data_IF_247765725608
#
_entry.id   IF_247765725608
#
_cell.length_a   1.000
_cell.length_b   1.000
_cell.length_c   1.000
_cell.angle_alpha   90.00
_cell.angle_beta   90.00
_cell.angle_gamma   90.00
#
_symmetry.space_group_name_H-M   'P 1'
#
loop_
_entity.id
_entity.type
_entity.pdbx_description
1 polymer ?
#
# COMPACT_ATOMS: atom_id res chain seq x y z
N UNK A 1 -45.83 7.02 46.10
CA UNK A 1 -45.42 7.38 45.57
C UNK A 1 -44.30 6.95 45.12
N UNK A 2 -43.92 6.56 45.05
CA UNK A 2 -43.12 6.01 44.96
C UNK A 2 -42.64 5.93 44.21
N UNK A 3 -42.88 5.56 42.96
CA UNK A 3 -42.53 5.19 42.15
C UNK A 3 -41.24 5.48 41.48
N UNK A 4 -41.63 6.27 40.67
CA UNK A 4 -40.99 6.71 40.37
C UNK A 4 -39.69 6.58 40.27
N UNK A 5 -39.09 6.19 40.47
CA UNK A 5 -38.08 6.00 40.15
C UNK A 5 -37.54 5.52 39.42
N UNK A 6 -37.53 4.76 39.19
CA UNK A 6 -37.57 3.64 38.54
C UNK A 6 -36.99 4.26 36.86
N UNK A 7 -36.91 4.57 36.74
CA UNK A 7 -36.93 5.32 35.36
C UNK A 7 -35.68 5.11 34.67
N UNK A 8 -34.82 6.06 35.05
CA UNK A 8 -33.86 6.67 34.18
C UNK A 8 -32.75 5.22 33.82
N UNK A 9 -32.84 4.23 33.87
CA UNK A 9 -31.87 3.04 33.43
C UNK A 9 -31.61 3.21 32.43
N UNK A 10 -31.85 3.12 31.18
CA UNK A 10 -31.14 2.64 30.26
C UNK A 10 -30.46 3.04 29.41
N UNK A 11 -29.95 4.30 29.60
CA UNK A 11 -29.54 5.04 29.01
C UNK A 11 -28.12 4.75 28.74
N UNK A 12 -27.19 4.42 29.74
CA UNK A 12 -26.21 3.97 29.17
C UNK A 12 -25.60 3.20 27.93
N UNK A 13 -26.49 2.67 27.71
CA UNK A 13 -26.41 1.49 26.98
C UNK A 13 -26.05 2.27 25.18
N UNK A 14 -26.52 3.02 25.25
CA UNK A 14 -26.43 3.71 23.70
C UNK A 14 -25.09 4.24 23.61
N UNK A 15 -24.39 4.58 24.39
CA UNK A 15 -22.67 5.05 24.35
C UNK A 15 -22.00 4.12 24.02
N UNK A 16 -22.22 3.01 24.20
CA UNK A 16 -21.39 1.58 23.82
C UNK A 16 -21.18 1.51 22.52
N UNK A 17 -22.02 1.62 21.89
CA UNK A 17 -22.46 1.34 19.98
C UNK A 17 -21.48 2.51 19.39
N UNK A 18 -21.82 3.37 19.95
CA UNK A 18 -21.08 4.36 19.30
C UNK A 18 -19.47 4.16 19.26
N UNK A 19 -18.95 3.50 20.25
CA UNK A 19 -17.40 3.61 20.98
C UNK A 19 -17.17 2.22 19.97
N UNK A 20 -18.22 0.80 19.38
CA UNK A 20 -17.45 0.39 18.69
C UNK A 20 -17.62 1.16 17.15
N UNK A 21 -18.17 1.68 16.26
CA UNK A 21 -18.74 2.27 15.06
C UNK A 21 -17.22 2.97 15.04
N UNK A 22 -16.68 3.87 15.81
CA UNK A 22 -15.66 4.24 15.76
C UNK A 22 -14.51 3.30 15.75
N UNK A 23 -14.35 2.57 16.18
CA UNK A 23 -12.97 1.37 16.18
C UNK A 23 -13.27 0.56 14.68
N UNK A 24 -14.26 0.39 14.11
CA UNK A 24 -14.46 -0.48 13.00
C UNK A 24 -13.93 0.81 11.98
N UNK A 25 -14.27 1.48 11.59
CA UNK A 25 -14.15 2.95 10.94
C UNK A 25 -12.36 3.35 11.05
N UNK A 26 -11.75 3.08 12.25
CA UNK A 26 -10.17 3.37 11.85
C UNK A 26 -9.29 2.34 11.60
N UNK A 27 -10.03 0.63 11.23
CA UNK A 27 -9.54 -0.48 10.40
C UNK A 27 -8.70 -0.20 9.52
N UNK A 28 -10.19 0.25 8.79
CA UNK A 28 -10.34 0.23 7.52
C UNK A 28 -8.86 1.08 6.48
N UNK A 29 -8.76 1.94 6.29
CA UNK A 29 -7.19 2.79 6.31
C UNK A 29 -5.84 1.75 5.89
N UNK A 30 -5.89 0.97 7.40
CA UNK A 30 -4.83 0.31 7.29
C UNK A 30 -4.90 -1.05 6.35
N UNK A 31 -5.99 -1.60 5.90
CA UNK A 31 -5.82 -2.52 4.96
C UNK A 31 -5.05 -2.37 3.43
N UNK A 32 -6.09 -0.92 3.21
CA UNK A 32 -5.63 -0.54 2.05
C UNK A 32 -4.71 0.03 1.97
N UNK A 33 -3.45 0.43 2.28
CA UNK A 33 -2.28 0.75 2.75
C UNK A 33 -1.71 -0.39 2.02
N UNK A 34 -1.79 -1.91 2.19
CA UNK A 34 -0.96 -2.83 1.86
C UNK A 34 -1.58 -3.36 0.23
N UNK A 35 -1.99 -2.55 -0.15
CA UNK A 35 -2.89 -3.38 -1.83
C UNK A 35 -1.80 -2.58 -2.94
N UNK A 36 -0.67 -1.32 -2.35
CA UNK A 36 0.32 -0.97 -3.47
C UNK A 36 1.42 -0.63 -2.68
N UNK A 37 2.58 -0.78 -3.40
CA UNK A 37 3.68 -0.45 -2.78
C UNK A 37 3.65 0.96 -2.35
N UNK A 38 4.49 1.69 -0.86
CA UNK A 38 4.43 2.79 -0.19
C UNK A 38 6.19 2.99 0.22
N UNK A 39 6.15 3.75 0.64
CA UNK A 39 7.36 4.47 1.18
C UNK A 39 8.43 4.33 0.25
N UNK A 40 8.45 4.80 -0.97
CA UNK A 40 9.15 4.52 -2.04
C UNK A 40 9.87 5.97 -1.93
N UNK A 41 11.09 5.48 -1.76
CA UNK A 41 12.68 6.64 -1.62
C UNK A 41 13.16 6.45 -3.08
N UNK A 42 13.07 8.00 -3.83
CA UNK A 42 14.25 7.92 -4.90
C UNK A 42 15.46 8.05 -4.40
N UNK A 43 16.27 6.96 -4.62
CA UNK A 43 18.22 6.89 -4.56
C UNK A 43 18.85 7.27 -5.55
N UNK A 44 18.80 7.06 -6.43
CA UNK A 44 19.51 7.20 -7.83
C UNK A 44 18.92 7.60 -8.75
N UNK A 45 19.46 8.49 -10.26
CA UNK A 45 18.38 8.96 -10.87
C UNK A 45 17.10 9.87 -10.47
N UNK A 46 16.39 9.30 -11.98
CA UNK A 46 15.22 10.76 -11.62
C UNK A 46 13.62 9.38 -11.52
N UNK A 47 12.93 9.86 -10.53
CA UNK A 47 11.94 9.30 -10.85
C UNK A 47 10.79 10.04 -9.94
N UNK A 48 9.57 9.78 -10.46
CA UNK A 48 8.60 10.23 -9.20
C UNK A 48 7.18 9.45 -9.27
N UNK A 49 6.75 9.57 -8.01
CA UNK A 49 5.54 8.28 -7.60
C UNK A 49 4.46 9.13 -7.28
N UNK A 50 3.51 8.62 -8.12
CA UNK A 50 1.75 9.07 -7.78
C UNK A 50 0.84 7.70 -7.52
N UNK A 51 0.15 8.09 -7.10
CA UNK A 51 -0.89 6.96 -6.43
C UNK A 51 -2.32 8.00 -7.14
N UNK A 52 -3.08 7.27 -7.95
CA UNK A 52 -4.50 7.08 -8.51
C UNK A 52 -5.70 5.78 -7.96
N UNK A 53 -6.65 6.23 -7.28
CA UNK A 53 -7.12 5.04 -6.78
C UNK A 53 -6.59 3.62 -6.67
N UNK A 54 -6.84 2.98 -8.01
CA UNK A 54 -6.21 1.38 -7.75
C UNK A 54 -4.50 1.42 -8.49
N UNK A 55 -3.95 2.14 -8.93
CA UNK A 55 -2.84 2.52 -9.22
C UNK A 55 -2.07 3.32 -8.57
N UNK A 56 -0.82 2.97 -8.81
CA UNK A 56 0.54 3.35 -8.59
C UNK A 56 0.91 3.95 -9.69
N UNK A 57 2.03 4.78 -10.13
CA UNK A 57 2.52 5.28 -11.28
C UNK A 57 4.07 5.76 -10.91
N UNK A 58 5.16 5.23 -11.69
CA UNK A 58 6.35 5.79 -11.78
C UNK A 58 6.54 6.27 -12.73
N UNK A 59 7.07 7.67 -12.86
CA UNK A 59 7.69 8.20 -14.05
C UNK A 59 8.85 8.23 -13.64
N UNK A 60 9.74 7.41 -14.35
CA UNK A 60 11.34 7.82 -14.63
C UNK A 60 11.68 8.49 -15.80
N UNK A 61 12.04 9.55 -15.37
CA UNK A 61 13.29 10.58 -16.08
C UNK A 61 14.43 10.36 -16.91
N UNK A 62 15.00 9.72 -15.80
CA UNK A 62 16.67 9.28 -16.41
C UNK A 62 16.74 7.78 -16.99
N UNK A 63 17.97 7.33 -17.72
CA UNK A 63 18.01 5.94 -18.33
C UNK A 63 18.26 4.93 -17.01
N UNK A 64 18.51 5.34 -16.03
CA UNK A 64 18.64 4.32 -15.37
C UNK A 64 18.11 4.97 -14.03
N UNK A 65 17.17 4.50 -12.60
CA UNK A 65 16.82 4.47 -11.76
C UNK A 65 17.10 3.74 -10.68
N UNK A 66 16.65 4.04 -9.24
CA UNK A 66 16.92 3.43 -8.29
C UNK A 66 16.14 3.32 -7.17
N UNK A 67 14.92 3.08 -6.58
CA UNK A 67 13.98 3.28 -5.65
C UNK A 67 13.86 2.13 -4.51
N UNK A 68 14.16 2.44 -3.16
CA UNK A 68 13.97 1.55 -1.84
C UNK A 68 12.44 1.97 -1.46
N UNK A 69 12.13 0.68 -1.04
CA UNK A 69 10.43 1.00 -0.32
C UNK A 69 10.50 0.11 0.63
N UNK A 70 9.39 0.45 1.22
CA UNK A 70 8.84 0.10 2.80
C UNK A 70 8.64 -1.59 2.33
N UNK A 71 7.85 -1.31 1.18
CA UNK A 71 6.85 -2.72 1.11
C UNK A 71 6.54 -2.56 -0.61
N UNK A 72 6.85 -3.50 -1.28
CA UNK A 72 6.40 -3.47 -2.64
C UNK A 72 5.23 -4.88 -2.98
N UNK A 73 4.31 -4.33 -2.65
CA UNK A 73 3.12 -5.49 -2.76
C UNK A 73 2.14 -4.86 -3.98
N UNK A 74 1.47 -5.81 -4.60
CA UNK A 74 -0.03 -5.32 -5.63
C UNK A 74 -1.02 -6.09 -5.58
N UNK A 75 -1.98 -5.85 -4.71
CA UNK A 75 -3.26 -6.15 -4.49
C UNK A 75 -3.69 -7.00 -5.98
N UNK A 76 -5.00 -8.02 -5.80
CA UNK A 76 -5.52 -7.90 -6.64
C UNK A 76 -6.56 -7.00 -7.09
N UNK A 77 -7.27 -6.31 -8.26
CA UNK A 77 -7.75 -5.55 -8.72
C UNK A 77 -6.80 -4.21 -8.74
N UNK A 78 -5.62 -4.18 -8.17
CA UNK A 78 -4.23 -3.10 -8.16
C UNK A 78 -3.35 -2.91 -9.39
N UNK A 79 -2.45 -2.03 -9.52
CA UNK A 79 -1.69 -2.32 -10.44
C UNK A 79 -0.61 -1.00 -10.20
N UNK A 80 0.80 -1.59 -11.00
CA UNK A 80 1.68 -0.69 -10.33
C UNK A 80 1.92 0.23 -12.33
N UNK A 81 2.30 0.95 -12.62
CA UNK A 81 2.64 1.08 -13.90
C UNK A 81 4.35 2.06 -14.01
N UNK A 82 4.87 1.49 -14.58
CA UNK A 82 6.17 2.41 -14.73
C UNK A 82 6.34 2.91 -16.57
N UNK A 83 6.38 4.23 -16.11
CA UNK A 83 6.47 4.85 -17.63
C UNK A 83 8.22 5.34 -17.76
N UNK A 84 8.86 4.98 -18.72
CA UNK A 84 10.16 4.88 -18.78
C UNK A 84 10.35 5.68 -20.06
N UNK A 85 11.65 6.29 -19.85
CA UNK A 85 12.20 7.33 -20.86
C UNK A 85 12.25 6.64 -22.49
N UNK A 86 12.24 5.18 -22.26
CA UNK A 86 12.50 4.23 -23.34
C UNK A 86 12.81 2.88 -23.04
N UNK A 87 12.44 2.20 -24.19
CA UNK A 87 12.65 0.50 -24.07
C UNK A 87 13.68 0.02 -23.20
N UNK A 88 14.96 0.81 -23.60
CA UNK A 88 16.33 0.08 -23.20
C UNK A 88 16.38 0.66 -21.32
N UNK A 89 15.39 1.96 -20.73
CA UNK A 89 15.27 2.03 -19.29
C UNK A 89 15.79 1.44 -18.58
N UNK A 90 16.09 1.25 -17.56
CA UNK A 90 16.24 0.39 -16.48
C UNK A 90 15.72 1.09 -15.13
N UNK A 91 15.10 0.15 -14.29
CA UNK A 91 14.97 1.20 -12.97
C UNK A 91 15.05 -0.17 -12.07
N UNK A 92 15.24 -0.03 -10.97
CA UNK A 92 15.52 -0.82 -9.72
C UNK A 92 14.45 -0.55 -8.50
N UNK A 93 13.99 -1.67 -7.97
CA UNK A 93 13.16 -1.48 -7.01
C UNK A 93 13.45 -2.23 -5.88
N UNK A 94 14.06 -1.85 -4.82
CA UNK A 94 14.27 -2.19 -3.84
C UNK A 94 14.00 -2.36 -2.53
N UNK A 95 13.01 -3.74 -2.02
CA UNK A 95 12.39 -3.43 -0.41
C UNK A 95 13.44 -3.72 0.34
N UNK A 96 13.65 -2.54 1.46
CA UNK A 96 14.69 -2.38 1.98
C UNK A 96 13.71 -2.41 4.00
N UNK A 97 12.25 -2.02 3.57
CA UNK A 97 11.39 -2.53 4.93
C UNK A 97 11.54 -1.21 5.50
N UNK A 98 11.51 -1.12 6.77
CA UNK A 98 10.95 -0.03 7.63
C UNK A 98 12.03 -0.20 8.75
N UNK A 99 11.73 0.14 10.27
CA UNK A 99 12.61 -0.33 11.05
C UNK A 99 12.12 -1.75 11.84
N UNK A 100 11.15 -2.28 11.27
CA UNK A 100 10.44 -3.58 11.91
C UNK A 100 10.99 -4.67 10.62
N UNK A 101 11.57 -4.31 10.18
CA UNK A 101 12.29 -5.66 9.07
C UNK A 101 12.01 -5.67 7.68
N UNK A 102 12.22 -6.43 6.54
CA UNK A 102 11.66 -6.86 5.27
C UNK A 102 10.50 -7.44 5.49
N UNK A 103 9.18 -7.29 5.34
CA UNK A 103 7.98 -8.63 4.65
C UNK A 103 7.91 -8.60 3.34
N UNK A 104 7.67 -10.46 3.07
CA UNK A 104 7.63 -10.54 1.88
C UNK A 104 7.04 -9.65 0.71
N UNK A 105 7.25 -9.66 -0.50
CA UNK A 105 6.71 -9.05 -1.84
C UNK A 105 5.45 -10.07 -2.44
N UNK A 106 4.81 -9.58 -2.59
CA UNK A 106 3.23 -10.54 -3.29
C UNK A 106 2.66 -9.55 -4.45
N UNK A 107 2.67 -10.17 -5.63
CA UNK A 107 1.89 -10.03 -6.57
C UNK A 107 0.84 -10.47 -7.05
N UNK A 108 -0.26 -9.82 -6.88
CA UNK A 108 -1.78 -10.30 -7.31
C UNK A 108 -2.22 -9.32 -8.40
N UNK A 109 -1.59 -8.29 -8.63
CA UNK A 109 -2.32 -7.28 -9.33
C UNK A 109 -1.58 -6.88 -10.76
N UNK A 110 -1.49 -6.11 -11.65
CA UNK A 110 -0.77 -5.83 -12.85
C UNK A 110 0.24 -5.04 -12.23
N UNK A 111 1.32 -5.42 -13.14
CA UNK A 111 2.29 -4.76 -13.44
C UNK A 111 2.77 -4.94 -14.71
N UNK A 112 2.80 -3.37 -15.17
CA UNK A 112 3.08 -3.16 -16.54
C UNK A 112 4.52 -1.75 -16.62
N UNK A 113 5.31 -1.91 -18.01
CA UNK A 113 6.23 -1.17 -17.96
C UNK A 113 6.66 -1.11 -19.38
N UNK A 114 7.10 -0.23 -20.15
CA UNK A 114 7.98 0.13 -21.43
C UNK A 114 9.21 0.17 -21.48
N UNK A 115 10.05 -0.29 -20.32
CA UNK A 115 11.39 -0.77 -20.16
C UNK A 115 11.60 -1.77 -18.95
N UNK A 116 12.71 -1.49 -18.39
CA UNK A 116 13.28 -3.02 -18.05
C UNK A 116 13.00 -2.51 -16.47
N UNK A 117 12.40 -3.32 -15.81
CA UNK A 117 12.06 -2.71 -14.42
C UNK A 117 12.75 -4.36 -13.54
N UNK A 118 13.35 -4.16 -12.16
CA UNK A 118 13.95 -5.27 -11.52
C UNK A 118 13.17 -4.92 -10.13
N UNK A 119 13.16 -6.07 -9.19
CA UNK A 119 12.37 -6.11 -7.80
C UNK A 119 13.28 -6.61 -7.39
N UNK A 120 14.02 -6.72 -6.26
CA UNK A 120 14.74 -7.13 -4.99
C UNK A 120 13.73 -6.93 -3.58
N UNK A 121 14.01 -8.55 -3.03
CA UNK A 121 13.39 -8.43 -2.29
C UNK A 121 14.22 -9.91 -1.32
N UNK A 122 14.93 -9.01 -0.34
CA UNK A 122 15.35 -10.64 0.58
C UNK A 122 14.70 -11.50 1.10
N UNK A 123 13.19 -10.82 1.47
CA UNK A 123 12.32 -11.91 2.28
C UNK A 123 11.74 -12.78 1.15
N UNK A 124 11.72 -12.52 -0.16
CA UNK A 124 11.02 -13.37 -1.53
C UNK A 124 10.07 -12.67 -2.01
N UNK A 125 9.85 -12.67 -2.78
CA UNK A 125 8.65 -12.51 -3.99
C UNK A 125 7.86 -13.22 -4.48
N UNK A 126 6.36 -13.67 -4.26
CA UNK A 126 5.43 -14.44 -4.80
C UNK A 126 4.71 -13.97 -6.04
N UNK A 127 4.17 -14.39 -6.99
CA UNK A 127 3.29 -14.01 -7.73
C UNK A 127 2.45 -15.05 -7.90
N UNK A 128 0.47 -14.32 -7.23
CA UNK A 128 -0.23 -14.89 -6.94
C UNK A 128 -1.01 -15.24 -8.45
N UNK A 129 -2.27 -15.84 -8.24
CA UNK A 129 -2.61 -15.96 -9.69
C UNK A 129 -3.92 -15.51 -10.59
N UNK A 130 -4.00 -14.26 -10.11
CA UNK A 130 -4.41 -12.69 -11.19
C UNK A 130 -3.15 -11.96 -11.11
N UNK A 131 -1.60 -12.06 -11.02
CA UNK A 131 -0.66 -11.48 -11.50
C UNK A 131 -0.57 -11.63 -12.79
#
# INVERSE_FOLDING_TARGET
MRTKHSIPQARPMRRRRLALALLAAIAAPAAMAQSLPYGGNVVSGGATIGYSGNTATVNQSTQGAIINWNNFNVGAGYGVTFNQPNASAVILNRVVGSGYGISPTTIDGALTANGHVFIVNTAGITFGNSA
#
